data_IF_590393112069
#
_entry.id   IF_590393112069
#
_cell.length_a   1.000
_cell.length_b   1.000
_cell.length_c   1.000
_cell.angle_alpha   90.00
_cell.angle_beta   90.00
_cell.angle_gamma   90.00
#
_symmetry.space_group_name_H-M   'P 1'
#
loop_
_entity.id
_entity.type
_entity.pdbx_description
1 polymer ?
#
# COMPACT_ATOMS: atom_id res chain seq x y z
N UNK A 1 -19.86 -25.91 -69.67
CA UNK A 1 -20.91 -25.76 -68.47
C UNK A 1 -19.72 -25.01 -67.31
N UNK A 2 -20.12 -23.99 -66.95
CA UNK A 2 -19.18 -23.75 -65.82
C UNK A 2 -19.39 -24.45 -64.19
N UNK A 3 -18.25 -24.66 -63.73
CA UNK A 3 -18.59 -25.00 -62.28
C UNK A 3 -18.12 -24.05 -61.14
N UNK A 4 -19.73 -23.93 -60.83
CA UNK A 4 -19.51 -22.41 -59.34
C UNK A 4 -18.82 -23.06 -58.41
N UNK A 5 -18.05 -22.48 -57.81
CA UNK A 5 -17.04 -22.91 -56.89
C UNK A 5 -17.85 -22.96 -55.04
N UNK A 6 -17.74 -24.12 -54.38
CA UNK A 6 -18.25 -24.36 -53.48
C UNK A 6 -18.84 -23.22 -52.25
N UNK A 7 -19.81 -23.86 -51.72
CA UNK A 7 -20.26 -23.08 -50.67
C UNK A 7 -19.28 -23.36 -49.61
N UNK A 8 -18.56 -22.11 -49.12
CA UNK A 8 -17.97 -21.54 -47.99
C UNK A 8 -18.97 -22.23 -46.57
N UNK A 9 -18.98 -23.65 -46.24
CA UNK A 9 -19.69 -23.77 -44.93
C UNK A 9 -18.92 -23.85 -43.34
N UNK A 10 -18.63 -22.58 -42.98
CA UNK A 10 -17.95 -22.46 -42.15
C UNK A 10 -18.09 -23.34 -40.96
N UNK A 11 -17.31 -24.15 -40.52
CA UNK A 11 -16.95 -24.92 -39.48
C UNK A 11 -17.98 -25.07 -38.05
N UNK A 12 -18.88 -25.98 -37.99
CA UNK A 12 -19.88 -25.81 -37.16
C UNK A 12 -18.93 -25.78 -35.14
N UNK A 13 -17.38 -25.70 -35.57
CA UNK A 13 -16.58 -25.69 -34.61
C UNK A 13 -16.72 -24.59 -34.00
N UNK A 14 -16.26 -23.14 -34.99
CA UNK A 14 -15.83 -22.04 -35.02
C UNK A 14 -17.06 -21.35 -34.41
N UNK A 15 -18.16 -21.11 -34.82
CA UNK A 15 -19.30 -20.88 -34.63
C UNK A 15 -19.40 -21.26 -32.96
N UNK A 16 -19.38 -22.37 -31.76
CA UNK A 16 -19.26 -23.09 -31.11
C UNK A 16 -18.07 -22.38 -29.79
N UNK A 17 -16.50 -22.05 -30.45
CA UNK A 17 -15.94 -21.51 -29.58
C UNK A 17 -16.12 -19.92 -29.61
N UNK A 18 -16.66 -19.42 -30.67
CA UNK A 18 -16.87 -17.91 -30.74
C UNK A 18 -17.42 -17.54 -29.47
N UNK A 19 -19.67 -18.85 -29.27
CA UNK A 19 -20.22 -18.62 -28.55
C UNK A 19 -19.75 -18.92 -27.01
N UNK A 20 -18.52 -19.50 -27.17
CA UNK A 20 -18.13 -20.09 -25.32
C UNK A 20 -17.62 -19.12 -24.77
N UNK A 21 -16.68 -17.95 -25.84
CA UNK A 21 -15.95 -16.94 -25.80
C UNK A 21 -16.95 -15.96 -25.17
N UNK A 22 -17.81 -15.71 -26.20
CA UNK A 22 -18.49 -14.55 -25.52
C UNK A 22 -19.62 -14.80 -24.31
N UNK A 23 -19.80 -15.46 -24.22
CA UNK A 23 -20.45 -16.36 -22.56
C UNK A 23 -19.35 -16.50 -21.43
N UNK A 24 -18.29 -16.49 -21.47
CA UNK A 24 -17.38 -16.39 -20.93
C UNK A 24 -17.16 -15.05 -20.45
N UNK A 25 -16.90 -13.87 -21.64
CA UNK A 25 -16.73 -12.44 -21.36
C UNK A 25 -17.93 -11.81 -20.79
N UNK A 26 -19.11 -12.35 -20.87
CA UNK A 26 -20.48 -11.72 -20.43
C UNK A 26 -20.41 -12.29 -18.92
N UNK A 27 -20.27 -13.45 -18.42
CA UNK A 27 -20.24 -14.00 -17.06
C UNK A 27 -18.92 -12.97 -15.74
N UNK A 28 -17.34 -12.87 -17.58
CA UNK A 28 -16.70 -11.99 -16.18
C UNK A 28 -17.21 -10.49 -16.31
N UNK A 29 -17.94 -10.16 -17.20
CA UNK A 29 -18.45 -8.68 -17.23
C UNK A 29 -19.12 -8.74 -15.44
N UNK A 30 -20.03 -9.90 -15.86
CA UNK A 30 -20.92 -9.74 -14.53
C UNK A 30 -20.78 -9.82 -13.43
N UNK A 31 -19.82 -11.07 -12.80
CA UNK A 31 -18.46 -10.58 -12.00
C UNK A 31 -18.03 -9.38 -11.60
N UNK A 32 -17.46 -8.75 -12.57
CA UNK A 32 -16.76 -7.49 -12.45
C UNK A 32 -17.84 -6.82 -12.00
N UNK A 33 -19.18 -6.25 -12.38
CA UNK A 33 -20.31 -5.87 -11.78
C UNK A 33 -20.66 -6.04 -10.51
N UNK A 34 -20.71 -7.15 -10.16
CA UNK A 34 -21.36 -7.18 -8.97
C UNK A 34 -19.62 -6.93 -7.48
N UNK A 35 -18.50 -7.18 -8.53
CA UNK A 35 -17.76 -7.15 -7.77
C UNK A 35 -17.59 -5.15 -7.06
N UNK A 36 -17.60 -4.77 -8.55
CA UNK A 36 -17.78 -2.96 -8.42
C UNK A 36 -19.32 -2.55 -7.20
N UNK A 37 -20.32 -3.26 -7.05
CA UNK A 37 -21.27 -2.93 -6.61
C UNK A 37 -21.34 -2.78 -5.34
N UNK A 38 -20.49 -4.03 -4.88
CA UNK A 38 -20.17 -4.45 -3.53
C UNK A 38 -18.99 -3.33 -3.36
N UNK A 39 -17.91 -3.52 -3.66
CA UNK A 39 -17.04 -2.43 -3.51
C UNK A 39 -16.83 -1.04 -3.39
N UNK A 40 -18.79 -0.76 -3.89
CA UNK A 40 -19.21 0.77 -4.14
C UNK A 40 -20.06 0.85 -2.45
N UNK A 41 -20.98 -0.47 -2.20
CA UNK A 41 -21.34 -0.42 -1.04
C UNK A 41 -20.49 -0.49 0.29
N UNK A 42 -19.62 -1.10 0.02
CA UNK A 42 -18.09 -1.00 0.92
C UNK A 42 -17.89 0.63 1.04
N UNK A 43 -17.64 1.39 0.26
CA UNK A 43 -17.54 2.75 0.29
C UNK A 43 -18.23 3.78 0.92
N UNK A 44 -19.82 3.29 0.55
CA UNK A 44 -20.81 4.08 0.91
C UNK A 44 -20.66 3.80 2.45
N UNK A 45 -20.76 2.46 2.90
CA UNK A 45 -20.62 2.47 4.51
C UNK A 45 -19.52 2.89 5.04
N UNK A 46 -18.59 3.12 4.67
CA UNK A 46 -16.89 3.88 5.02
C UNK A 46 -17.01 5.63 4.99
N UNK A 47 -17.53 6.10 4.15
CA UNK A 47 -18.23 7.34 4.05
C UNK A 47 -19.30 7.95 5.61
N UNK A 48 -19.97 6.92 5.62
CA UNK A 48 -21.51 7.31 6.59
C UNK A 48 -20.25 6.98 8.28
N UNK A 49 -19.34 6.10 8.35
CA UNK A 49 -18.67 6.13 9.62
C UNK A 49 -18.16 6.85 9.57
N UNK A 50 -16.99 7.96 8.66
CA UNK A 50 -16.14 8.82 8.63
C UNK A 50 -16.96 10.02 8.80
N UNK A 51 -18.33 10.31 8.51
CA UNK A 51 -19.21 11.29 9.11
C UNK A 51 -19.34 11.67 10.32
N UNK A 52 -19.66 10.23 10.98
CA UNK A 52 -19.95 9.89 12.45
C UNK A 52 -18.91 10.52 13.35
N UNK A 53 -17.63 9.79 12.70
CA UNK A 53 -16.28 9.64 13.28
C UNK A 53 -16.10 11.67 13.23
N UNK A 54 -16.23 12.94 11.98
CA UNK A 54 -16.04 13.76 12.04
C UNK A 54 -16.96 14.58 12.95
N UNK A 55 -18.37 14.37 13.13
CA UNK A 55 -18.75 14.54 13.67
C UNK A 55 -19.04 14.53 15.32
N UNK A 56 -18.54 13.23 16.08
CA UNK A 56 -18.15 12.42 17.34
C UNK A 56 -17.29 13.23 17.21
N UNK A 57 -15.96 13.85 16.47
CA UNK A 57 -14.69 14.40 17.07
C UNK A 57 -15.03 15.89 16.73
N UNK A 58 -15.41 16.74 16.69
CA UNK A 58 -15.84 18.24 16.53
C UNK A 58 -16.74 18.30 18.18
N UNK A 59 -17.60 17.31 18.33
CA UNK A 59 -18.57 17.37 19.73
C UNK A 59 -17.50 17.03 20.91
N UNK A 60 -16.53 16.18 20.41
CA UNK A 60 -15.45 16.21 21.77
C UNK A 60 -14.78 16.94 21.94
N UNK A 61 -14.02 17.88 20.72
CA UNK A 61 -13.50 18.98 21.07
C UNK A 61 -14.25 20.19 21.10
N UNK A 62 -15.33 20.65 21.29
CA UNK A 62 -16.32 21.32 21.79
C UNK A 62 -16.35 20.97 23.65
N UNK A 63 -16.37 19.71 23.54
CA UNK A 63 -16.95 19.20 25.03
C UNK A 63 -15.77 19.60 25.61
N UNK A 64 -13.86 19.42 25.54
CA UNK A 64 -12.99 19.45 26.10
C UNK A 64 -12.82 21.26 26.22
N UNK A 65 -13.11 22.01 25.00
CA UNK A 65 -13.26 23.58 25.20
C UNK A 65 -13.92 24.08 26.21
N UNK A 66 -15.18 23.58 26.62
CA UNK A 66 -16.12 23.69 27.51
C UNK A 66 -15.54 23.25 28.88
N UNK A 67 -14.90 22.45 28.79
CA UNK A 67 -14.31 21.61 30.30
C UNK A 67 -13.24 22.45 30.58
N UNK A 68 -12.05 23.26 29.54
CA UNK A 68 -10.74 23.96 29.96
C UNK A 68 -11.51 25.54 30.41
N UNK A 69 -12.61 25.32 29.92
CA UNK A 69 -13.56 27.07 30.20
C UNK A 69 -14.15 27.02 31.97
N UNK A 70 -14.39 25.59 31.70
CA UNK A 70 -14.98 25.67 33.42
C UNK A 70 -14.10 25.42 34.50
N UNK A 71 -12.96 24.56 34.34
CA UNK A 71 -11.55 24.82 34.71
C UNK A 71 -10.79 26.00 35.18
N UNK A 72 -10.58 26.85 33.96
CA UNK A 72 -10.35 28.41 34.58
C UNK A 72 -10.89 29.42 35.27
N UNK A 73 -12.79 29.19 34.99
CA UNK A 73 -13.26 29.67 36.09
C UNK A 73 -13.28 28.80 37.11
N UNK A 74 -12.90 27.77 37.57
CA UNK A 74 -12.86 27.00 38.53
C UNK A 74 -11.49 27.40 39.33
N UNK A 75 -9.97 27.56 38.53
CA UNK A 75 -9.08 27.68 39.42
C UNK A 75 -9.54 29.31 39.49
N UNK A 76 -10.28 30.16 38.90
CA UNK A 76 -10.21 31.67 39.61
C UNK A 76 -11.03 31.58 40.38
N UNK A 77 -12.40 31.08 41.06
CA UNK A 77 -12.82 30.74 42.18
C UNK A 77 -12.04 30.58 43.22
N UNK A 78 -11.26 29.55 43.21
CA UNK A 78 -10.25 28.77 44.13
C UNK A 78 -9.31 29.73 44.70
N UNK A 79 -8.75 30.92 43.66
CA UNK A 79 -7.66 31.83 43.91
C UNK A 79 -8.03 33.19 44.37
N UNK A 80 -9.68 33.51 44.19
CA UNK A 80 -10.46 34.03 45.62
C UNK A 80 -10.55 33.56 46.86
N UNK A 81 -11.18 32.32 46.60
CA UNK A 81 -11.64 31.62 47.85
C UNK A 81 -10.14 31.69 49.30
N UNK A 82 -9.28 31.38 48.61
CA UNK A 82 -7.30 30.92 49.46
C UNK A 82 -6.96 32.72 50.00
N UNK A 83 -7.69 33.55 48.64
CA UNK A 83 -7.61 35.14 49.52
C UNK A 83 -8.12 35.29 50.24
N UNK A 84 -9.57 34.56 50.59
CA UNK A 84 -10.53 35.19 51.36
C UNK A 84 -10.79 34.08 52.49
N UNK A 85 -9.61 33.37 52.58
CA UNK A 85 -9.66 33.15 54.28
C UNK A 85 -8.68 33.71 55.27
N UNK A 86 -9.64 34.28 56.56
CA UNK A 86 -9.13 34.97 57.45
C UNK A 86 -7.71 34.86 57.88
N UNK A 87 -6.62 36.02 58.02
CA UNK A 87 -5.67 35.77 58.94
C UNK A 87 -5.58 35.21 60.32
N UNK A 88 -6.73 34.23 60.64
CA UNK A 88 -7.08 33.51 62.23
C UNK A 88 -6.31 32.76 62.62
N UNK A 89 -5.43 31.86 61.47
CA UNK A 89 -4.42 31.02 62.00
C UNK A 89 -3.28 31.73 62.64
N UNK A 90 -3.31 33.35 61.83
CA UNK A 90 -1.61 33.91 61.94
C UNK A 90 -1.56 34.81 63.42
N UNK A 91 -2.00 34.42 64.32
CA UNK A 91 -2.38 34.61 65.77
C UNK A 91 -1.22 35.33 66.65
N UNK A 92 -0.31 35.08 66.31
CA UNK A 92 1.49 34.87 66.82
C UNK A 92 2.30 36.16 65.92
N UNK A 93 1.89 37.13 65.42
CA UNK A 93 3.23 37.72 64.61
C UNK A 93 2.85 39.18 65.27
N UNK A 94 4.24 39.72 64.99
CA UNK A 94 4.63 41.00 65.60
C UNK A 94 3.86 42.18 65.15
N UNK A 95 3.95 43.12 65.98
CA UNK A 95 3.04 44.11 64.87
C UNK A 95 2.90 45.25 63.70
N UNK A 96 4.52 44.89 63.57
CA UNK A 96 5.02 45.41 62.42
C UNK A 96 5.47 44.45 61.62
N UNK A 97 5.40 42.92 61.72
CA UNK A 97 5.04 42.16 60.78
C UNK A 97 3.83 41.65 60.54
N UNK A 98 2.33 42.46 60.86
CA UNK A 98 1.62 42.20 60.47
C UNK A 98 0.79 43.01 59.25
N UNK A 99 1.91 44.50 59.49
CA UNK A 99 1.42 45.29 58.18
C UNK A 99 2.12 45.00 56.69
N UNK A 100 3.09 44.75 56.73
CA UNK A 100 3.66 43.97 55.79
C UNK A 100 3.19 42.38 55.22
N UNK A 101 2.78 41.71 56.31
CA UNK A 101 1.82 40.81 55.94
C UNK A 101 0.32 41.12 55.40
N UNK A 102 -0.02 42.07 55.92
CA UNK A 102 -1.61 42.38 55.61
C UNK A 102 -1.25 43.07 54.10
N UNK A 103 -0.20 43.89 53.72
CA UNK A 103 0.07 44.10 52.53
C UNK A 103 0.10 43.45 51.39
N UNK A 104 0.44 42.51 51.54
CA UNK A 104 1.08 41.40 50.97
C UNK A 104 -0.13 40.52 50.50
N UNK A 105 -1.05 40.22 51.68
CA UNK A 105 -2.28 39.35 51.31
C UNK A 105 -2.98 40.34 50.61
N UNK A 106 -3.13 41.41 50.66
CA UNK A 106 -4.07 42.66 49.58
C UNK A 106 -3.60 42.53 48.67
N UNK A 107 -2.08 42.58 48.42
CA UNK A 107 -1.45 42.13 46.51
C UNK A 107 -2.13 40.79 46.19
N UNK A 108 -1.66 39.96 46.53
CA UNK A 108 -2.89 38.89 46.53
C UNK A 108 -4.02 38.32 46.50
N UNK A 109 -4.63 39.19 46.63
CA UNK A 109 -5.76 39.32 46.81
C UNK A 109 -6.31 40.11 45.44
N UNK A 110 -5.52 41.19 45.36
CA UNK A 110 -5.79 42.17 44.28
C UNK A 110 -5.37 41.57 42.84
N UNK A 111 -4.50 40.28 42.67
CA UNK A 111 -3.99 39.21 41.73
C UNK A 111 -5.15 38.57 41.51
N UNK A 112 -5.67 37.98 42.39
CA UNK A 112 -6.50 36.76 42.25
C UNK A 112 -8.20 37.31 41.45
N UNK A 113 -8.28 39.05 42.37
CA UNK A 113 -9.00 39.67 41.06
C UNK A 113 -9.25 40.08 40.24
N UNK A 114 -7.76 40.61 39.39
CA UNK A 114 -7.66 41.04 38.25
C UNK A 114 -7.51 39.65 37.09
N UNK A 115 -7.19 38.19 37.73
CA UNK A 115 -7.33 36.81 37.09
C UNK A 115 -9.03 36.81 37.13
N UNK A 116 -9.80 37.01 37.78
CA UNK A 116 -11.14 36.27 37.72
C UNK A 116 -11.57 37.19 36.79
N UNK A 117 -11.50 39.27 36.96
CA UNK A 117 -11.86 39.93 35.49
C UNK A 117 -11.30 39.27 34.47
N UNK A 118 -10.42 38.83 33.77
CA UNK A 118 -9.55 38.33 32.79
C UNK A 118 -10.26 37.39 32.27
N UNK A 119 -10.77 35.96 33.24
CA UNK A 119 -11.55 34.96 32.88
C UNK A 119 -12.73 35.02 32.60
N UNK A 120 -13.85 36.13 33.16
CA UNK A 120 -15.19 36.43 33.24
C UNK A 120 -14.98 37.47 31.76
N UNK A 121 -13.95 38.35 31.30
CA UNK A 121 -14.12 39.04 29.93
C UNK A 121 -14.20 37.88 28.77
N UNK A 122 -13.66 36.80 29.19
CA UNK A 122 -12.71 35.77 28.27
C UNK A 122 -14.24 34.90 28.15
N UNK A 123 -14.97 34.83 29.37
CA UNK A 123 -16.21 33.92 29.15
C UNK A 123 -17.40 34.72 28.26
N UNK A 124 -17.28 35.97 28.77
CA UNK A 124 -18.46 36.70 28.12
C UNK A 124 -18.44 36.91 26.50
N UNK A 125 -17.02 36.83 26.32
CA UNK A 125 -16.48 36.99 24.68
C UNK A 125 -17.07 35.95 24.07
N UNK A 126 -17.07 34.37 24.68
CA UNK A 126 -17.28 33.53 23.88
C UNK A 126 -18.84 33.31 24.11
N UNK A 127 -19.46 34.06 25.20
CA UNK A 127 -20.82 33.51 25.13
C UNK A 127 -21.74 34.97 23.95
N UNK A 128 -21.06 35.34 24.20
CA UNK A 128 -21.49 36.50 22.73
C UNK A 128 -21.26 36.26 21.68
N UNK A 129 -20.79 35.05 21.38
CA UNK A 129 -20.29 34.48 19.63
C UNK A 129 -20.83 33.44 18.94
N UNK A 130 -21.78 32.83 19.87
CA UNK A 130 -22.54 31.09 19.33
C UNK A 130 -23.90 31.52 19.49
N UNK A 131 -24.51 32.60 19.71
CA UNK A 131 -26.07 32.95 19.73
C UNK A 131 -26.26 33.64 18.73
N UNK A 132 -25.50 34.82 17.81
CA UNK A 132 -26.14 36.22 17.29
C UNK A 132 -26.78 35.79 15.97
N UNK A 133 -27.92 34.39 16.36
CA UNK A 133 -28.60 34.50 15.39
C UNK A 133 -30.22 34.68 15.74
N UNK A 134 -31.26 35.64 15.40
CA UNK A 134 -32.33 35.53 16.15
C UNK A 134 -32.26 36.11 17.00
N UNK A 135 -32.16 37.89 17.38
CA UNK A 135 -33.52 38.31 17.60
C UNK A 135 -32.92 40.17 17.56
N UNK A 136 -33.78 41.29 17.52
CA UNK A 136 -32.90 42.30 17.25
C UNK A 136 -33.64 43.29 18.16
N UNK A 137 -32.83 43.75 18.84
CA UNK A 137 -33.04 45.27 20.14
C UNK A 137 -32.32 45.29 20.99
N UNK A 138 -31.97 46.75 21.03
CA UNK A 138 -31.40 47.66 21.78
C UNK A 138 -29.26 47.38 21.78
N UNK A 139 -28.74 48.16 21.40
CA UNK A 139 -28.06 49.14 21.21
C UNK A 139 -27.94 49.85 22.51
N UNK A 140 -27.14 49.21 23.03
CA UNK A 140 -26.62 50.56 24.45
C UNK A 140 -25.15 50.37 24.45
N UNK A 141 -24.99 51.44 23.68
CA UNK A 141 -23.14 51.82 24.18
C UNK A 141 -22.89 52.17 25.77
N UNK A 142 -22.40 51.91 26.14
CA UNK A 142 -21.57 52.38 28.03
C UNK A 142 -19.74 52.39 27.61
N UNK A 143 -19.61 53.28 27.53
CA UNK A 143 -18.28 54.31 28.22
C UNK A 143 -18.37 53.81 29.58
N UNK A 144 -17.51 53.61 30.35
CA UNK A 144 -17.60 53.26 32.06
C UNK A 144 -15.69 53.01 31.83
N UNK A 145 -15.48 54.80 32.38
CA UNK A 145 -14.28 54.46 32.85
C UNK A 145 -14.22 54.92 33.49
N UNK A 146 -12.67 55.17 34.24
CA UNK A 146 -12.34 55.14 35.46
C UNK A 146 -12.98 54.27 37.07
N UNK A 147 -11.41 53.88 37.52
CA UNK A 147 -11.08 53.32 39.00
C UNK A 147 -12.25 53.37 40.15
N UNK A 148 -12.67 52.50 40.51
CA UNK A 148 -13.03 52.57 42.13
C UNK A 148 -12.41 51.32 42.45
N UNK A 149 -11.56 51.28 43.43
CA UNK A 149 -11.22 49.97 44.29
C UNK A 149 -11.96 49.71 45.37
N UNK A 150 -13.12 49.27 45.05
CA UNK A 150 -14.03 48.60 45.80
C UNK A 150 -14.82 47.73 45.86
N UNK A 151 -15.18 47.12 46.93
CA UNK A 151 -15.58 45.46 46.52
C UNK A 151 -16.31 44.87 46.05
N UNK A 152 -15.87 44.23 44.82
CA UNK A 152 -17.06 43.88 43.58
C UNK A 152 -16.56 42.08 43.57
N UNK A 153 -15.91 41.75 44.24
CA UNK A 153 -15.65 40.40 44.55
C UNK A 153 -16.72 39.44 44.71
N UNK A 154 -17.65 39.40 45.18
CA UNK A 154 -19.45 38.83 45.12
C UNK A 154 -20.07 38.56 44.40
N UNK A 155 -19.71 39.95 43.43
CA UNK A 155 -20.46 39.94 42.40
C UNK A 155 -20.05 39.38 41.31
N UNK A 156 -19.03 39.94 41.33
CA UNK A 156 -17.88 39.31 40.02
C UNK A 156 -18.26 37.41 40.16
N UNK A 157 -17.91 36.94 41.66
CA UNK A 157 -17.96 35.71 42.15
C UNK A 157 -19.48 35.29 41.70
N UNK A 158 -20.60 35.70 41.97
CA UNK A 158 -21.62 35.43 41.51
C UNK A 158 -21.92 35.06 39.84
N UNK A 159 -21.12 35.81 39.23
CA UNK A 159 -21.25 35.77 37.64
C UNK A 159 -20.48 34.58 37.42
N UNK A 160 -19.46 34.70 37.80
CA UNK A 160 -18.42 32.92 37.65
C UNK A 160 -19.28 31.89 37.82
N UNK A 161 -19.88 31.86 39.00
CA UNK A 161 -21.05 30.77 39.23
C UNK A 161 -22.04 30.65 37.92
N UNK A 162 -22.54 31.33 37.96
CA UNK A 162 -23.40 31.70 36.87
C UNK A 162 -23.12 31.06 35.49
N UNK A 163 -21.63 31.65 35.03
CA UNK A 163 -20.82 30.74 33.83
C UNK A 163 -20.85 29.37 34.08
N UNK A 164 -20.84 28.88 34.84
CA UNK A 164 -20.34 27.52 35.39
C UNK A 164 -21.71 26.45 34.98
N UNK A 165 -22.84 27.05 35.94
CA UNK A 165 -23.84 26.76 35.49
C UNK A 165 -24.28 26.51 34.20
N UNK A 166 -24.37 27.86 33.28
CA UNK A 166 -24.24 27.55 31.68
C UNK A 166 -23.35 26.55 31.47
N UNK A 167 -22.21 26.31 31.69
CA UNK A 167 -21.16 25.73 30.48
C UNK A 167 -21.10 24.20 31.64
N UNK A 168 -21.80 24.09 32.77
CA UNK A 168 -22.13 22.33 32.76
C UNK A 168 -23.93 21.92 32.18
N UNK A 169 -24.68 23.03 31.42
CA UNK A 169 -25.98 23.39 30.71
C UNK A 169 -25.53 23.06 29.13
N UNK A 170 -24.98 23.82 28.59
CA UNK A 170 -24.21 23.25 27.56
C UNK A 170 -23.29 21.82 27.53
N UNK A 171 -22.19 21.79 28.89
CA UNK A 171 -21.71 20.68 28.45
C UNK A 171 -22.63 19.30 28.51
N UNK A 172 -23.95 19.44 29.30
CA UNK A 172 -24.89 18.27 29.04
C UNK A 172 -25.52 18.03 28.10
N UNK A 173 -25.96 19.49 27.56
CA UNK A 173 -26.58 19.64 25.85
C UNK A 173 -25.68 17.97 24.96
N UNK A 174 -24.13 18.92 24.77
CA UNK A 174 -23.50 17.68 24.05
C UNK A 174 -23.50 16.34 24.70
N UNK A 175 -23.62 15.91 25.74
CA UNK A 175 -23.62 14.49 26.45
C UNK A 175 -24.84 13.79 25.28
N UNK A 176 -26.11 14.49 24.71
CA UNK A 176 -27.22 14.04 24.28
C UNK A 176 -27.22 13.87 22.84
N UNK A 177 -25.84 14.24 22.38
CA UNK A 177 -25.82 14.71 20.77
C UNK A 177 -24.76 13.35 21.13
N UNK A 178 -25.49 12.45 21.22
CA UNK A 178 -25.00 10.77 21.04
C UNK A 178 -23.11 10.35 20.60
N UNK A 179 -22.09 11.26 21.81
CA UNK A 179 -21.36 10.13 22.35
C UNK A 179 -21.41 8.70 22.69
N UNK A 180 -21.75 7.71 21.77
CA UNK A 180 -21.16 6.63 21.86
C UNK A 180 -20.13 6.76 22.92
N UNK A 181 -20.19 5.86 24.24
CA UNK A 181 -19.19 5.79 24.96
C UNK A 181 -18.26 5.28 24.24
N UNK A 182 -17.20 5.63 24.05
CA UNK A 182 -15.65 5.16 24.18
C UNK A 182 -15.82 4.13 25.46
N UNK A 183 -17.15 2.98 25.65
CA UNK A 183 -16.91 1.82 25.47
C UNK A 183 -15.86 1.18 24.73
N UNK A 184 -14.57 0.93 25.90
CA UNK A 184 -13.24 0.88 25.69
C UNK A 184 -13.79 -0.69 23.87
N UNK A 185 -13.50 -0.28 22.97
CA UNK A 185 -13.53 -0.92 21.82
C UNK A 185 -14.02 -2.32 22.49
N UNK A 186 -14.93 -3.23 22.83
CA UNK A 186 -15.53 -4.01 23.55
C UNK A 186 -14.53 -5.46 23.16
N UNK A 187 -13.87 -5.61 24.25
CA UNK A 187 -12.56 -7.49 24.17
C UNK A 187 -12.81 -7.48 22.83
N UNK A 188 -14.32 -8.28 22.77
CA UNK A 188 -14.52 -8.33 21.55
C UNK A 188 -14.63 -7.84 20.07
N UNK A 189 -14.84 -6.46 20.24
CA UNK A 189 -14.53 -5.76 18.91
C UNK A 189 -13.02 -5.81 18.58
N UNK A 190 -12.04 -5.47 19.94
CA UNK A 190 -10.56 -5.60 19.25
C UNK A 190 -10.17 -6.70 18.90
N UNK A 191 -10.86 -7.98 19.09
CA UNK A 191 -10.73 -9.23 19.13
C UNK A 191 -10.78 -9.46 17.85
N UNK A 192 -12.18 -9.08 17.38
CA UNK A 192 -13.03 -8.97 15.75
C UNK A 192 -12.13 -8.74 14.83
N UNK A 193 -11.54 -7.20 15.18
CA UNK A 193 -10.52 -6.58 14.81
C UNK A 193 -9.30 -7.43 13.99
N UNK A 194 -8.69 -7.71 15.07
CA UNK A 194 -7.57 -9.05 15.72
C UNK A 194 -7.75 -10.05 14.03
N UNK A 195 -8.87 -10.61 14.48
CA UNK A 195 -9.20 -11.77 13.89
C UNK A 195 -10.13 -11.06 12.32
N UNK A 196 -9.75 -10.32 11.78
CA UNK A 196 -10.41 -10.31 10.69
C UNK A 196 -8.99 -9.50 9.57
N UNK A 197 -8.11 -8.61 10.24
CA UNK A 197 -6.45 -8.71 10.21
C UNK A 197 -5.83 -10.19 10.23
N UNK A 198 -5.94 -11.09 10.93
CA UNK A 198 -5.81 -12.32 10.72
C UNK A 198 -6.06 -13.21 9.39
N UNK A 199 -7.25 -12.91 9.53
CA UNK A 199 -7.89 -13.56 8.09
C UNK A 199 -7.07 -12.60 6.79
N UNK A 200 -7.38 -11.26 6.94
CA UNK A 200 -6.36 -10.78 6.04
C UNK A 200 -5.22 -11.31 5.81
N UNK A 201 -4.37 -11.57 6.82
CA UNK A 201 -2.86 -11.99 6.86
C UNK A 201 -2.99 -13.40 5.97
N UNK A 202 -3.94 -13.84 6.23
CA UNK A 202 -4.05 -15.28 5.39
C UNK A 202 -4.05 -15.67 4.27
N UNK A 203 -4.89 -15.05 3.73
CA UNK A 203 -5.87 -14.71 2.19
C UNK A 203 -4.49 -14.16 1.65
N UNK A 204 -4.00 -12.96 2.23
CA UNK A 204 -2.54 -12.26 1.47
C UNK A 204 -1.26 -13.65 1.37
N UNK A 205 -1.52 -14.10 2.16
CA UNK A 205 -0.23 -15.89 2.51
C UNK A 205 -0.72 -16.54 1.29
N UNK A 206 -2.04 -16.64 1.10
CA UNK A 206 -2.02 -17.71 0.49
C UNK A 206 -2.19 -17.26 -1.27
N UNK A 207 -2.44 -16.00 -1.28
CA UNK A 207 -2.50 -15.37 -2.32
C UNK A 207 -1.03 -15.15 -2.85
N UNK A 208 -0.16 -14.93 -1.87
CA UNK A 208 1.79 -15.48 -1.92
C UNK A 208 1.90 -16.28 -2.55
N UNK A 209 1.45 -17.51 -1.82
CA UNK A 209 2.25 -18.68 -2.40
C UNK A 209 1.57 -19.26 -3.56
N UNK A 210 -0.29 -19.10 -4.20
CA UNK A 210 -0.25 -18.77 -5.84
C UNK A 210 0.52 -18.02 -6.37
N UNK A 211 0.87 -17.02 -6.34
CA UNK A 211 1.74 -16.11 -7.02
C UNK A 211 3.27 -16.83 -7.19
N UNK A 212 3.76 -17.56 -6.22
CA UNK A 212 4.78 -18.09 -6.37
C UNK A 212 4.85 -19.43 -6.82
N UNK A 213 3.98 -20.17 -7.13
CA UNK A 213 3.73 -21.16 -7.68
C UNK A 213 3.60 -21.35 -8.73
N UNK A 214 2.76 -19.72 -9.38
CA UNK A 214 2.56 -19.47 -10.85
C UNK A 214 3.40 -18.82 -11.89
N UNK A 215 4.56 -18.38 -10.87
CA UNK A 215 5.92 -17.76 -11.02
C UNK A 215 6.71 -19.31 -11.35
N UNK A 216 6.83 -20.40 -10.22
CA UNK A 216 7.06 -21.27 -10.84
C UNK A 216 6.96 -22.25 -11.93
N UNK A 217 5.81 -22.16 -12.05
CA UNK A 217 4.59 -23.08 -13.45
C UNK A 217 5.61 -21.97 -15.11
N UNK A 218 5.05 -21.05 -14.78
CA UNK A 218 5.70 -19.88 -15.64
C UNK A 218 6.98 -20.41 -16.06
N UNK A 219 8.16 -20.48 -15.29
CA UNK A 219 9.26 -20.23 -15.52
C UNK A 219 9.83 -21.65 -16.14
N UNK A 220 8.97 -22.81 -16.06
CA UNK A 220 8.95 -24.27 -16.05
C UNK A 220 8.69 -24.72 -17.49
N UNK A 221 7.18 -23.69 -18.06
CA UNK A 221 6.40 -23.37 -19.07
C UNK A 221 7.96 -22.63 -20.16
N UNK A 222 8.41 -21.67 -19.91
CA UNK A 222 9.31 -21.09 -20.56
C UNK A 222 10.50 -21.91 -20.99
N UNK A 223 10.98 -22.49 -20.33
CA UNK A 223 12.00 -23.51 -20.19
C UNK A 223 11.88 -24.54 -21.36
N UNK A 224 9.99 -25.23 -21.39
CA UNK A 224 9.26 -26.31 -22.49
C UNK A 224 9.45 -25.46 -23.60
N UNK A 225 9.25 -24.21 -23.37
CA UNK A 225 8.71 -23.13 -24.59
C UNK A 225 9.94 -23.41 -25.83
N UNK A 226 11.26 -22.55 -24.72
CA UNK A 226 12.73 -22.53 -25.03
C UNK A 226 13.18 -24.13 -25.84
N UNK A 227 12.73 -25.30 -25.23
CA UNK A 227 13.33 -26.60 -25.14
C UNK A 227 12.79 -26.66 -27.27
N UNK A 228 11.14 -26.70 -27.09
CA UNK A 228 10.67 -26.83 -27.85
C UNK A 228 10.41 -26.24 -29.66
N UNK A 229 11.22 -24.77 -29.25
CA UNK A 229 11.46 -23.84 -30.47
C UNK A 229 13.00 -24.24 -31.05
N UNK A 230 13.66 -24.56 -30.11
CA UNK A 230 15.07 -26.00 -30.71
C UNK A 230 14.76 -27.05 -31.25
N UNK A 231 14.17 -27.76 -30.59
CA UNK A 231 13.50 -28.47 -31.61
C UNK A 231 12.69 -28.21 -32.66
N UNK A 232 11.83 -27.57 -33.09
CA UNK A 232 11.36 -26.89 -34.22
C UNK A 232 12.25 -26.22 -35.01
N UNK A 233 13.60 -25.59 -34.77
CA UNK A 233 14.60 -25.15 -35.60
C UNK A 233 15.17 -26.08 -35.97
N UNK A 234 15.59 -27.50 -35.45
CA UNK A 234 16.45 -28.35 -35.28
C UNK A 234 15.83 -29.35 -36.60
N UNK A 235 14.01 -29.40 -36.92
CA UNK A 235 13.40 -30.03 -37.83
C UNK A 235 13.24 -29.18 -38.72
N UNK A 236 13.29 -27.43 -38.78
CA UNK A 236 13.37 -27.07 -40.11
C UNK A 236 14.80 -26.97 -40.06
N UNK A 237 15.86 -26.86 -40.06
CA UNK A 237 16.72 -27.12 -40.21
C UNK A 237 17.42 -28.91 -41.27
N UNK A 238 16.74 -29.42 -40.72
CA UNK A 238 16.45 -31.16 -41.50
C UNK A 238 16.24 -30.87 -42.84
N UNK A 239 14.78 -30.36 -43.01
CA UNK A 239 14.26 -29.90 -43.94
C UNK A 239 14.64 -28.94 -45.05
N UNK A 240 15.06 -28.27 -44.60
CA UNK A 240 16.08 -27.03 -45.93
C UNK A 240 17.24 -28.22 -46.40
N UNK A 241 17.72 -28.85 -45.49
CA UNK A 241 18.78 -29.91 -45.79
C UNK A 241 18.74 -30.59 -46.94
N UNK A 242 17.37 -31.16 -46.58
CA UNK A 242 16.55 -32.00 -47.59
C UNK A 242 16.25 -31.50 -49.11
N UNK A 243 15.18 -30.13 -48.79
CA UNK A 243 15.27 -29.41 -49.70
C UNK A 243 16.50 -29.02 -50.74
N UNK A 244 17.75 -28.78 -50.45
CA UNK A 244 18.69 -28.62 -51.22
C UNK A 244 19.25 -29.65 -51.54
N UNK A 245 19.55 -30.90 -51.16
CA UNK A 245 19.59 -32.35 -51.54
C UNK A 245 18.52 -32.55 -52.99
N UNK A 246 17.01 -32.27 -52.62
CA UNK A 246 16.70 -32.41 -53.67
C UNK A 246 16.82 -31.71 -54.92
N UNK A 247 17.12 -30.46 -54.88
CA UNK A 247 17.23 -29.16 -55.75
C UNK A 247 18.97 -29.55 -56.71
N UNK A 248 19.81 -30.26 -55.87
CA UNK A 248 21.42 -30.60 -56.27
C UNK A 248 20.84 -31.67 -57.24
N UNK A 249 20.47 -33.03 -56.67
CA UNK A 249 19.67 -33.80 -57.56
C UNK A 249 18.80 -33.72 -59.12
N UNK A 250 18.08 -32.47 -58.73
CA UNK A 250 17.53 -32.30 -59.89
C UNK A 250 18.26 -31.42 -61.41
N UNK A 251 19.26 -30.69 -60.08
CA UNK A 251 20.00 -29.87 -60.80
C UNK A 251 21.11 -30.97 -62.41
N UNK A 252 21.69 -31.91 -61.47
CA UNK A 252 22.22 -33.39 -61.98
C UNK A 252 21.15 -34.02 -62.83
N UNK A 253 20.59 -33.90 -62.92
CA UNK A 253 19.05 -34.91 -63.82
C UNK A 253 19.55 -33.90 -65.30
N UNK A 254 19.10 -32.73 -64.81
CA UNK A 254 18.76 -31.79 -66.03
C UNK A 254 20.48 -31.63 -66.87
N UNK A 255 21.15 -31.52 -66.21
CA UNK A 255 22.54 -31.88 -66.37
C UNK A 255 23.28 -33.16 -66.85
N UNK A 256 22.75 -34.22 -66.70
CA UNK A 256 22.56 -35.52 -67.24
C UNK A 256 21.53 -36.12 -68.27
N UNK A 257 20.58 -34.95 -68.64
CA UNK A 257 20.21 -34.95 -70.01
C UNK A 257 21.03 -34.27 -71.00
N UNK A 258 21.62 -35.27 -71.78
CA UNK A 258 22.31 -34.93 -72.93
C UNK A 258 21.61 -33.76 -73.86
N UNK A 259 21.61 -33.22 -74.94
CA UNK A 259 21.10 -32.40 -75.70
C UNK A 259 20.68 -32.73 -76.18
N UNK A 260 19.53 -33.57 -76.94
CA UNK A 260 18.79 -34.34 -78.39
C UNK A 260 19.15 -33.59 -79.02
N UNK A 261 20.53 -33.18 -79.79
CA UNK A 261 19.97 -32.48 -80.77
C UNK A 261 20.87 -33.23 -81.59
N UNK A 262 20.25 -34.24 -82.94
CA UNK A 262 21.02 -34.73 -83.82
C UNK A 262 22.44 -34.50 -84.56
N UNK A 263 23.09 -35.09 -84.55
CA UNK A 263 25.07 -34.98 -85.46
C UNK A 263 24.86 -34.21 -86.90
N UNK A 264 24.82 -32.78 -86.80
CA UNK A 264 25.49 -31.69 -87.94
C UNK A 264 26.67 -31.91 -87.91
N UNK A 265 27.26 -32.15 -88.77
CA UNK A 265 28.52 -32.15 -89.16
C UNK A 265 29.38 -30.38 -89.70
N UNK A 266 30.79 -30.40 -89.38
CA UNK A 266 31.84 -29.38 -89.70
C UNK A 266 31.22 -28.07 -89.17
N UNK A 267 32.18 -27.71 -87.98
CA UNK A 267 33.03 -26.42 -88.08
C UNK A 267 34.48 -27.27 -87.47
N UNK A 268 35.73 -26.50 -88.05
CA UNK A 268 37.22 -26.60 -87.45
C UNK A 268 37.45 -25.49 -86.19
N UNK A 269 37.53 -26.64 -84.85
CA UNK A 269 37.42 -25.95 -83.85
C UNK A 269 38.75 -27.01 -83.68
N UNK A 270 40.12 -26.24 -83.06
CA UNK A 270 41.16 -26.91 -82.30
C UNK A 270 40.89 -28.00 -81.20
N UNK A 271 41.47 -29.10 -81.20
CA UNK A 271 40.62 -30.12 -79.72
C UNK A 271 41.61 -29.13 -79.16
N UNK A 272 42.51 -28.39 -79.01
CA UNK A 272 43.24 -27.40 -77.70
C UNK A 272 41.96 -26.78 -77.36
N UNK A 273 41.54 -26.14 -77.94
CA UNK A 273 40.33 -24.97 -77.15
C UNK A 273 39.34 -25.75 -76.60
N UNK A 274 38.81 -26.92 -77.42
CA UNK A 274 37.51 -27.68 -76.57
C UNK A 274 38.18 -28.47 -75.43
N UNK A 275 39.69 -29.06 -75.13
CA UNK A 275 39.87 -29.33 -73.49
C UNK A 275 40.04 -27.81 -73.11
N UNK A 276 40.58 -27.14 -73.33
CA UNK A 276 40.73 -25.75 -72.50
C UNK A 276 39.51 -25.35 -71.96
N UNK A 277 38.22 -25.51 -72.74
CA UNK A 277 37.12 -25.10 -71.99
C UNK A 277 36.07 -26.15 -71.59
N UNK A 278 37.01 -27.61 -71.76
CA UNK A 278 35.93 -28.20 -71.15
C UNK A 278 36.70 -28.21 -69.54
N UNK A 279 38.16 -28.64 -69.28
CA UNK A 279 39.01 -27.55 -68.50
C UNK A 279 38.71 -26.62 -67.17
N UNK A 280 38.44 -25.53 -67.96
CA UNK A 280 37.84 -24.42 -67.47
C UNK A 280 35.97 -24.28 -66.65
N UNK A 281 35.46 -25.35 -67.28
CA UNK A 281 34.18 -25.90 -66.50
C UNK A 281 34.25 -26.43 -65.94
N UNK A 282 35.15 -27.84 -65.76
CA UNK A 282 35.98 -28.23 -64.08
C UNK A 282 36.16 -27.23 -63.50
N UNK A 283 36.84 -26.64 -63.38
CA UNK A 283 37.29 -25.09 -62.52
C UNK A 283 36.41 -24.76 -62.16
N UNK A 284 35.40 -24.08 -62.47
CA UNK A 284 34.38 -23.48 -62.42
C UNK A 284 33.23 -23.88 -61.42
N UNK A 285 32.96 -25.30 -61.80
CA UNK A 285 32.34 -26.50 -61.06
C UNK A 285 33.06 -26.67 -59.59
N UNK A 286 34.26 -26.60 -59.75
CA UNK A 286 35.27 -27.06 -58.40
C UNK A 286 35.29 -25.70 -57.83
N UNK A 287 35.26 -24.73 -58.18
CA UNK A 287 35.14 -23.55 -57.36
C UNK A 287 33.91 -23.45 -56.68
N UNK A 288 32.79 -23.44 -57.53
CA UNK A 288 31.15 -23.40 -57.07
C UNK A 288 31.36 -23.88 -55.83
N UNK A 289 31.93 -25.34 -55.81
CA UNK A 289 31.63 -25.99 -54.44
C UNK A 289 32.64 -26.09 -53.35
N UNK A 290 33.29 -25.63 -53.56
CA UNK A 290 34.49 -24.92 -52.66
C UNK A 290 33.70 -24.12 -51.80
N UNK A 291 33.30 -23.23 -52.84
CA UNK A 291 32.08 -21.63 -52.18
C UNK A 291 31.11 -22.32 -51.01
N UNK A 292 30.75 -23.71 -52.07
CA UNK A 292 29.29 -24.14 -51.23
C UNK A 292 30.29 -24.79 -49.69
N UNK A 293 30.79 -25.56 -49.96
CA UNK A 293 31.39 -26.11 -48.51
C UNK A 293 32.16 -24.89 -47.92
N UNK A 294 32.73 -24.40 -48.18
CA UNK A 294 33.00 -22.74 -47.18
C UNK A 294 32.00 -22.39 -46.66
N UNK A 295 30.91 -21.99 -47.33
CA UNK A 295 29.51 -21.54 -46.56
C UNK A 295 28.86 -22.67 -45.56
N UNK A 296 29.01 -23.47 -46.18
CA UNK A 296 28.36 -24.95 -44.53
C UNK A 296 29.47 -24.86 -43.57
N UNK A 297 30.61 -24.76 -43.93
CA UNK A 297 31.71 -24.39 -42.78
C UNK A 297 31.07 -23.66 -41.73
N UNK A 298 31.43 -22.71 -42.47
CA UNK A 298 30.77 -21.05 -41.93
C UNK A 298 29.43 -21.17 -40.90
N UNK A 299 29.03 -22.14 -41.59
CA UNK A 299 27.54 -21.83 -41.03
C UNK A 299 27.21 -23.10 -39.45
N UNK A 300 27.75 -24.21 -39.95
CA UNK A 300 28.04 -25.19 -38.56
C UNK A 300 29.02 -24.55 -37.87
N UNK A 301 29.64 -23.49 -38.12
CA UNK A 301 30.70 -22.51 -36.96
C UNK A 301 30.08 -21.51 -36.64
N UNK A 302 29.47 -20.73 -37.26
CA UNK A 302 28.57 -19.96 -36.37
C UNK A 302 27.53 -20.82 -35.51
N UNK A 303 26.75 -21.88 -35.43
CA UNK A 303 25.63 -22.45 -35.05
C UNK A 303 26.94 -23.46 -33.79
N UNK A 304 28.05 -23.65 -33.63
CA UNK A 304 28.81 -24.11 -32.59
C UNK A 304 28.99 -22.98 -31.31
N UNK A 305 29.27 -21.99 -32.46
CA UNK A 305 30.29 -20.88 -31.59
C UNK A 305 28.57 -20.31 -30.82
N UNK A 306 27.07 -20.24 -31.51
CA UNK A 306 25.96 -20.01 -31.00
C UNK A 306 25.70 -20.82 -29.51
N UNK A 307 25.59 -22.06 -29.87
CA UNK A 307 25.74 -23.31 -28.75
C UNK A 307 27.06 -23.25 -27.90
N UNK A 308 27.99 -22.81 -27.81
CA UNK A 308 28.92 -22.17 -26.91
C UNK A 308 28.59 -21.12 -25.99
N UNK A 309 28.32 -19.85 -26.86
CA UNK A 309 27.43 -18.80 -26.00
C UNK A 309 26.39 -19.31 -25.58
N UNK A 310 25.46 -19.94 -25.41
CA UNK A 310 24.17 -20.48 -24.74
C UNK A 310 24.70 -21.27 -23.85
N UNK A 311 25.20 -22.45 -24.16
CA UNK A 311 26.25 -22.88 -22.87
C UNK A 311 26.79 -21.86 -21.50
N UNK A 312 27.77 -21.00 -22.29
CA UNK A 312 27.97 -19.96 -21.25
C UNK A 312 27.16 -19.49 -20.35
N UNK A 313 26.31 -18.66 -20.95
CA UNK A 313 24.65 -17.93 -20.32
C UNK A 313 24.31 -19.02 -19.23
N UNK A 314 23.86 -19.94 -19.40
CA UNK A 314 23.54 -21.09 -18.58
C UNK A 314 24.15 -21.47 -17.28
N UNK A 315 25.78 -21.11 -17.87
CA UNK A 315 26.35 -21.86 -16.56
C UNK A 315 26.35 -20.29 -15.50
N UNK A 316 26.87 -19.12 -16.12
CA UNK A 316 26.04 -17.81 -15.24
C UNK A 316 24.98 -17.42 -14.76
N UNK A 317 23.46 -17.94 -15.54
CA UNK A 317 22.25 -18.08 -14.58
C UNK A 317 22.50 -18.96 -13.46
N UNK A 318 23.45 -20.08 -13.35
CA UNK A 318 23.52 -21.31 -12.43
C UNK A 318 23.95 -20.33 -11.54
N UNK A 319 24.92 -19.76 -11.78
CA UNK A 319 25.89 -19.01 -11.21
C UNK A 319 25.34 -17.95 -10.09
N UNK A 320 24.22 -16.81 -11.28
CA UNK A 320 23.18 -16.02 -9.97
C UNK A 320 22.33 -16.60 -9.67
N UNK A 321 21.99 -17.92 -9.71
CA UNK A 321 20.85 -18.35 -8.86
C UNK A 321 21.66 -19.24 -7.73
N UNK A 322 22.60 -19.83 -7.63
CA UNK A 322 23.36 -20.13 -6.55
C UNK A 322 23.50 -18.83 -5.82
N UNK A 323 24.47 -17.63 -6.12
CA UNK A 323 24.76 -16.92 -5.43
C UNK A 323 23.33 -16.27 -4.74
N UNK A 324 22.22 -16.01 -5.21
CA UNK A 324 20.56 -15.91 -4.75
C UNK A 324 20.51 -16.29 -3.49
N UNK A 325 20.44 -17.34 -4.00
CA UNK A 325 20.18 -18.65 -3.22
C UNK A 325 21.20 -18.67 -1.54
N UNK A 326 22.65 -18.59 -1.75
CA UNK A 326 22.94 -18.32 -0.71
C UNK A 326 23.14 -17.33 0.43
N UNK A 327 22.60 -15.97 -0.83
CA UNK A 327 22.36 -14.56 -0.13
C UNK A 327 20.96 -14.79 0.34
N UNK A 328 19.84 -15.59 -0.40
CA UNK A 328 18.74 -15.64 0.53
C UNK A 328 18.79 -16.71 1.81
N UNK A 329 19.26 -17.52 1.77
CA UNK A 329 20.06 -18.52 2.88
C UNK A 329 20.68 -17.50 4.49
N UNK A 330 21.74 -16.87 3.70
CA UNK A 330 22.32 -15.85 4.92
C UNK A 330 21.23 -15.10 5.51
N UNK A 331 20.33 -13.96 4.78
CA UNK A 331 19.06 -13.40 4.79
C UNK A 331 18.48 -14.20 5.78
N UNK A 332 17.95 -14.96 5.87
CA UNK A 332 17.11 -15.89 6.39
C UNK A 332 17.54 -16.33 7.45
N UNK A 333 18.83 -17.10 7.96
CA UNK A 333 19.55 -17.29 8.83
C UNK A 333 19.31 -16.12 9.45
N UNK A 334 20.06 -14.79 9.34
CA UNK A 334 20.23 -13.78 9.77
C UNK A 334 18.51 -13.22 10.62
N UNK A 335 17.88 -13.09 9.78
CA UNK A 335 16.44 -12.47 10.40
C UNK A 335 15.59 -13.63 11.48
N UNK A 336 15.68 -15.19 11.65
CA UNK A 336 15.68 -15.92 12.24
C UNK A 336 16.41 -15.76 13.59
N UNK A 337 17.68 -15.46 13.57
CA UNK A 337 18.55 -15.35 14.99
C UNK A 337 18.18 -13.61 15.75
N UNK A 338 17.83 -13.19 15.04
CA UNK A 338 17.20 -11.66 15.43
C UNK A 338 15.59 -11.87 15.97
N UNK A 339 14.96 -12.61 15.22
CA UNK A 339 13.59 -13.12 15.55
C UNK A 339 14.03 -13.70 17.19
N UNK A 340 14.73 -14.50 16.94
CA UNK A 340 14.81 -15.71 18.36
C UNK A 340 15.31 -14.42 19.29
N UNK A 341 16.09 -13.78 19.48
CA UNK A 341 16.46 -12.76 20.31
C UNK A 341 15.28 -11.92 20.41
N UNK A 342 14.70 -11.20 19.78
CA UNK A 342 13.58 -10.29 20.09
C UNK A 342 12.29 -11.28 20.79
N UNK A 343 11.81 -12.31 20.43
CA UNK A 343 10.88 -13.32 21.12
C UNK A 343 11.66 -13.42 22.27
N UNK A 344 12.90 -13.54 22.83
CA UNK A 344 13.58 -13.27 24.11
C UNK A 344 13.29 -12.30 25.24
N UNK A 345 13.71 -11.06 24.48
CA UNK A 345 13.11 -9.89 25.08
C UNK A 345 11.35 -9.64 25.73
N UNK A 346 11.08 -9.89 24.26
CA UNK A 346 9.63 -10.02 24.84
C UNK A 346 8.85 -11.12 26.09
N UNK A 347 9.52 -12.23 26.23
CA UNK A 347 9.43 -13.36 27.11
C UNK A 347 9.81 -12.85 28.36
N UNK A 348 11.01 -11.79 28.38
CA UNK A 348 11.67 -11.21 29.66
C UNK A 348 10.39 -10.22 30.14
N UNK A 349 10.01 -9.38 29.14
CA UNK A 349 8.90 -7.79 29.64
C UNK A 349 7.76 -8.69 29.75
N UNK A 350 7.13 -9.49 29.82
CA UNK A 350 6.07 -10.61 29.69
C UNK A 350 5.81 -10.87 30.82
N UNK A 351 7.50 -11.57 31.71
CA UNK A 351 7.40 -12.36 33.26
C UNK A 351 8.00 -11.02 33.83
N UNK A 352 8.29 -10.05 33.35
CA UNK A 352 8.18 -9.00 34.24
C UNK A 352 6.74 -8.27 34.53
N UNK A 353 6.04 -8.40 33.52
CA UNK A 353 4.97 -7.41 33.75
C UNK A 353 3.78 -8.31 34.53
N UNK A 354 3.92 -9.59 34.30
CA UNK A 354 3.50 -10.89 35.44
C UNK A 354 3.83 -10.54 36.49
N UNK A 355 4.85 -10.37 36.86
CA UNK A 355 5.47 -10.71 38.77
C UNK A 355 5.04 -8.67 38.79
N UNK A 356 4.86 -7.91 38.39
CA UNK A 356 4.37 -6.72 38.52
C UNK A 356 3.13 -6.76 39.21
N UNK A 357 2.02 -7.34 38.28
CA UNK A 357 0.94 -8.02 38.10
C UNK A 357 0.48 -8.44 39.38
N UNK A 358 0.84 -9.31 39.77
CA UNK A 358 0.96 -10.50 40.66
C UNK A 358 1.32 -9.45 42.13
N UNK A 359 2.22 -8.45 42.66
CA UNK A 359 2.44 -7.97 43.63
C UNK A 359 1.84 -6.67 43.71
N UNK A 360 0.87 -6.39 42.54
CA UNK A 360 -0.47 -5.00 43.03
C UNK A 360 -1.17 -6.08 43.28
N UNK A 361 -1.69 -7.04 42.53
CA UNK A 361 -3.32 -7.57 43.23
C UNK A 361 -2.66 -8.10 44.73
N UNK A 362 -1.44 -8.80 45.11
CA UNK A 362 -1.13 -9.08 46.14
C UNK A 362 -1.21 -7.45 47.34
N UNK A 363 -1.10 -6.80 47.20
CA UNK A 363 -1.14 -5.43 47.76
C UNK A 363 -2.19 -4.94 47.74
N UNK A 364 -3.78 -4.69 46.73
CA UNK A 364 -4.72 -4.38 46.67
C UNK A 364 -5.48 -5.57 47.60
N UNK A 365 -5.32 -7.03 48.11
CA UNK A 365 -5.76 -8.34 48.78
C UNK A 365 -5.02 -7.75 50.15
N UNK A 366 -4.03 -7.31 50.33
CA UNK A 366 -3.75 -6.95 51.57
C UNK A 366 -4.19 -5.59 52.46
N UNK A 367 -4.86 -5.05 51.37
CA UNK A 367 -5.68 -3.68 51.91
C UNK A 367 -7.06 -3.70 51.93
N UNK A 368 -7.51 -4.82 51.78
CA UNK A 368 -8.90 -5.62 51.51
C UNK A 368 -9.53 -6.48 53.05
N UNK A 369 -8.50 -7.04 53.69
CA UNK A 369 -8.13 -7.53 54.91
C UNK A 369 -7.58 -6.49 55.82
#
# INVERSE_FOLDING_TARGET
MYKLPGNFVPSCNSYTVCCSKVEHLRCQNDLLQLALEESRGQCDRLSVLLGKHESNQTALQLALACSDRALEAFDALLALADTGRPLANYRAASPLEEEEMMCRAQEERRLAEGLARQVLHRLDRHCGGALAVTSPGITTSSTSSSCDGGELTKIEEQRLREHLVQLREERAAWKSVHIEPRGATTLLDAHKLDLENAVLMQELMAIKEEKAELKAQNYLLEKEKAALELRAGSWEAREQAYLISIEHLRTQLVDARPSQQPPMRLASTNPEIQELAESQKREKSLKARIDELVATLEKITKNAELRSRQSAEFVDDLKRANRQGLCLFALVSAFEKVKKKNMAKLRKVELQMAAMSERHNSQNIQEEL
#
